data_IF_647410672504
#
_entry.id   IF_647410672504
#
_cell.length_a   1.000
_cell.length_b   1.000
_cell.length_c   1.000
_cell.angle_alpha   90.00
_cell.angle_beta   90.00
_cell.angle_gamma   90.00
#
_symmetry.space_group_name_H-M   'P 1'
#
loop_
_entity.id
_entity.type
_entity.pdbx_description
1 polymer ?
#
# COMPACT_ATOMS: atom_id res chain seq x y z
N UNK A 1 -1.57 -30.55 -6.26
CA UNK A 1 -2.49 -30.19 -5.57
C UNK A 1 -3.12 -29.06 -5.42
N UNK A 2 -4.54 -28.01 -5.03
CA UNK A 2 -4.77 -27.17 -5.31
C UNK A 2 -4.45 -25.73 -5.00
N UNK A 3 -3.42 -24.90 -5.19
CA UNK A 3 -3.08 -23.59 -4.19
C UNK A 3 -4.38 -23.04 -4.51
N UNK A 4 -4.05 -21.91 -3.07
CA UNK A 4 -5.26 -21.18 -2.33
C UNK A 4 -4.61 -19.83 -2.32
N UNK A 5 -5.54 -18.61 -3.10
CA UNK A 5 -5.08 -17.49 -3.11
C UNK A 5 -6.45 -16.60 -2.29
N UNK A 6 -5.95 -15.50 -1.65
CA UNK A 6 -6.81 -14.53 -0.98
C UNK A 6 -7.23 -13.74 -1.50
N UNK A 7 -8.19 -13.07 -1.90
CA UNK A 7 -8.47 -11.89 -2.91
C UNK A 7 -8.42 -11.11 -1.68
N UNK A 8 -7.76 -9.41 -2.17
CA UNK A 8 -7.58 -8.42 -1.27
C UNK A 8 -7.73 -6.94 -2.17
N UNK A 9 -7.84 -6.22 -1.63
CA UNK A 9 -8.45 -4.80 -1.95
C UNK A 9 -7.58 -3.51 -1.82
N UNK A 10 -6.95 -2.72 -2.49
CA UNK A 10 -6.50 -1.47 -1.81
C UNK A 10 -7.74 -0.19 -2.38
N UNK A 11 -8.00 0.67 -2.04
CA UNK A 11 -8.52 1.80 -2.82
C UNK A 11 -9.04 3.01 -2.16
N UNK A 12 -9.43 3.83 -2.70
CA UNK A 12 -9.79 5.25 -2.25
C UNK A 12 -11.22 5.38 -2.42
N UNK A 13 -12.11 5.97 -1.46
CA UNK A 13 -13.58 6.95 -2.23
C UNK A 13 -13.42 8.61 -2.31
N UNK A 14 -14.16 9.08 -2.56
CA UNK A 14 -14.68 10.54 -3.22
C UNK A 14 -14.30 11.43 -2.23
N UNK A 15 -14.50 11.09 -0.47
CA UNK A 15 -13.89 11.78 0.40
C UNK A 15 -13.17 11.43 1.36
N UNK A 16 -12.80 9.69 1.13
CA UNK A 16 -11.83 8.85 2.22
C UNK A 16 -10.57 8.73 1.51
N UNK A 17 -9.58 8.47 1.72
CA UNK A 17 -8.08 8.34 1.78
C UNK A 17 -7.70 7.12 1.56
N UNK A 18 -6.50 6.75 0.65
CA UNK A 18 -6.14 5.00 0.10
C UNK A 18 -6.20 4.13 1.40
N UNK A 19 -7.07 3.26 1.51
CA UNK A 19 -6.44 2.08 2.23
C UNK A 19 -6.79 1.12 2.36
N UNK A 20 -6.96 -0.15 2.85
CA UNK A 20 -7.32 -1.31 2.58
C UNK A 20 -8.41 -1.79 2.89
N UNK A 21 -9.09 -1.82 1.70
CA UNK A 21 -10.73 -2.54 1.67
C UNK A 21 -11.20 -3.66 2.08
N UNK A 22 -10.53 -4.49 1.47
CA UNK A 22 -10.36 -6.47 2.07
C UNK A 22 -8.97 -6.50 2.03
N UNK A 23 -8.76 -7.14 2.82
CA UNK A 23 -7.68 -8.23 3.78
C UNK A 23 -7.68 -9.52 3.80
N UNK A 24 -6.78 -10.03 3.00
CA UNK A 24 -6.65 -11.93 3.52
C UNK A 24 -7.07 -12.15 5.19
N UNK A 25 -7.93 -13.01 5.53
CA UNK A 25 -8.55 -13.35 7.09
C UNK A 25 -6.95 -13.51 7.92
N UNK A 26 -5.97 -14.19 6.98
CA UNK A 26 -4.81 -14.47 7.74
C UNK A 26 -3.64 -13.21 7.80
N UNK A 27 -4.34 -12.36 7.12
CA UNK A 27 -3.19 -10.60 7.23
C UNK A 27 -4.22 -9.81 7.91
N UNK A 28 -5.30 -9.82 8.31
CA UNK A 28 -5.66 -9.12 9.46
C UNK A 28 -5.42 -8.34 10.40
N UNK A 29 -4.11 -8.41 11.20
CA UNK A 29 -3.21 -7.68 12.26
C UNK A 29 -3.01 -6.17 11.46
N UNK A 30 -2.20 -5.84 11.78
CA UNK A 30 -1.89 -4.37 11.72
C UNK A 30 -0.87 -4.17 10.80
N UNK A 31 0.61 -5.41 11.04
CA UNK A 31 1.66 -4.83 10.68
C UNK A 31 1.08 -5.44 9.44
N UNK A 32 0.41 -6.66 8.89
CA UNK A 32 0.17 -7.00 7.42
C UNK A 32 -0.56 -6.20 6.94
N UNK A 33 -1.39 -5.80 7.04
CA UNK A 33 -1.76 -4.54 6.62
C UNK A 33 -1.50 -3.39 5.82
N UNK A 34 -0.72 -2.95 7.04
CA UNK A 34 0.59 -1.89 6.54
C UNK A 34 1.37 -2.55 5.59
N UNK A 35 1.88 -3.73 5.26
CA UNK A 35 2.80 -4.50 4.14
C UNK A 35 1.93 -4.35 3.32
N UNK A 36 0.53 -4.34 3.00
CA UNK A 36 0.19 -4.87 1.79
C UNK A 36 -0.14 -3.70 1.55
N UNK A 37 -0.50 -2.58 2.13
CA UNK A 37 -0.69 -0.91 1.81
C UNK A 37 0.83 -0.26 1.29
N UNK A 38 1.68 -0.38 1.93
CA UNK A 38 2.81 -0.18 1.13
C UNK A 38 3.99 -0.96 0.13
N UNK A 39 3.26 -1.95 -0.10
CA UNK A 39 3.88 -3.23 -1.47
C UNK A 39 3.27 -2.85 -2.62
N UNK A 40 1.68 -2.03 -2.44
CA UNK A 40 1.16 -1.74 -3.54
C UNK A 40 1.20 -0.12 -3.83
N UNK A 41 1.90 0.53 -3.36
CA UNK A 41 2.40 2.09 -3.80
C UNK A 41 3.30 1.89 -4.81
N UNK A 42 2.79 3.13 -5.93
CA UNK A 42 3.81 3.16 -6.55
C UNK A 42 4.10 2.27 -7.92
N UNK A 43 3.56 0.96 -8.08
CA UNK A 43 3.75 0.40 -9.22
C UNK A 43 2.49 0.94 -10.34
N UNK A 44 3.33 1.61 -11.53
CA UNK A 44 2.61 1.35 -12.63
C UNK A 44 3.30 0.40 -13.51
N UNK A 45 1.99 -0.54 -13.85
CA UNK A 45 1.98 -1.74 -15.08
C UNK A 45 1.30 -1.50 -16.50
N UNK A 46 1.91 -1.67 -17.45
CA UNK A 46 0.84 -1.96 -18.80
C UNK A 46 -0.28 -2.56 -18.12
N UNK A 47 -1.19 -2.55 -19.26
CA UNK A 47 -2.45 -3.34 -19.26
C UNK A 47 -1.95 -4.81 -19.85
N UNK A 48 -2.94 -5.66 -18.80
CA UNK A 48 -2.63 -7.01 -19.01
C UNK A 48 -1.36 -7.59 -18.14
N UNK A 49 -0.66 -6.76 -17.53
CA UNK A 49 0.49 -7.43 -16.96
C UNK A 49 -0.08 -6.39 -15.06
N UNK A 50 0.34 -8.31 -14.57
CA UNK A 50 0.10 -8.19 -12.87
C UNK A 50 1.91 -8.02 -12.37
N UNK A 51 1.80 -7.74 -11.10
CA UNK A 51 2.57 -7.34 -10.25
C UNK A 51 2.74 -8.53 -9.28
N UNK A 52 4.12 -9.14 -9.08
CA UNK A 52 4.74 -9.81 -8.25
C UNK A 52 5.36 -9.47 -7.15
N UNK A 53 4.70 -9.32 -5.71
CA UNK A 53 5.55 -8.92 -4.86
C UNK A 53 5.74 -9.91 -3.57
N UNK A 54 6.68 -10.21 -2.81
CA UNK A 54 7.11 -10.79 -1.76
C UNK A 54 7.01 -9.87 -0.85
N UNK A 55 6.01 -10.35 0.24
CA UNK A 55 6.40 -9.39 1.59
C UNK A 55 7.08 -10.21 2.79
N UNK A 56 8.00 -9.41 3.11
CA UNK A 56 8.95 -10.09 4.46
C UNK A 56 8.50 -9.41 5.35
N UNK A 57 8.83 -10.56 7.01
CA UNK A 57 9.30 -9.92 8.05
C UNK A 57 7.45 -9.52 8.89
N UNK A 58 6.93 -10.76 8.37
CA UNK A 58 5.28 -10.55 8.74
C UNK A 58 5.50 -12.02 9.16
N UNK A 59 4.29 -11.63 10.98
CA UNK A 59 3.87 -12.32 11.53
C UNK A 59 3.49 -14.12 11.24
N UNK A 60 2.46 -13.71 10.09
CA UNK A 60 1.69 -15.03 9.39
C UNK A 60 2.62 -15.64 8.37
N UNK A 61 3.81 -15.57 8.53
CA UNK A 61 4.86 -15.85 7.67
C UNK A 61 5.46 -15.48 6.15
N UNK A 62 6.04 -15.72 5.32
CA UNK A 62 6.28 -14.85 4.11
C UNK A 62 5.23 -15.20 3.23
N UNK A 63 4.52 -13.96 2.42
CA UNK A 63 3.70 -13.76 1.77
C UNK A 63 4.07 -13.20 0.63
N UNK A 64 3.41 -13.77 -0.60
CA UNK A 64 3.28 -13.09 -1.64
C UNK A 64 2.09 -12.82 -2.54
N UNK A 65 2.08 -11.56 -3.20
CA UNK A 65 0.90 -10.86 -3.28
C UNK A 65 0.97 -10.61 -5.46
N UNK A 66 -0.08 -10.91 -5.90
CA UNK A 66 0.04 -11.14 -7.32
C UNK A 66 -0.88 -10.12 -7.39
N UNK A 67 -0.83 -9.14 -7.87
CA UNK A 67 -2.30 -7.78 -8.08
C UNK A 67 -2.10 -6.82 -9.72
N UNK A 68 -2.78 -6.39 -9.94
CA UNK A 68 -2.73 -5.52 -10.75
C UNK A 68 -3.17 -3.90 -10.27
N UNK A 69 -2.55 -2.81 -11.04
CA UNK A 69 -2.95 -1.32 -10.51
C UNK A 69 -3.56 -0.75 -12.16
N UNK A 70 -5.21 -0.02 -11.65
CA UNK A 70 -5.78 0.33 -12.76
C UNK A 70 -6.55 1.49 -12.17
N UNK A 71 -6.85 2.41 -13.10
CA UNK A 71 -7.96 3.51 -12.88
C UNK A 71 -9.26 2.64 -13.24
N UNK A 72 -10.39 2.14 -12.38
CA UNK A 72 -11.35 1.82 -12.24
C UNK A 72 -12.89 2.57 -12.91
N UNK A 73 -13.49 1.93 -13.55
CA UNK A 73 -14.83 2.58 -14.46
C UNK A 73 -15.67 2.35 -12.79
N UNK A 74 -16.59 3.31 -12.80
CA UNK A 74 -18.08 3.18 -11.52
C UNK A 74 -18.47 1.79 -12.17
N UNK A 75 -18.89 1.26 -13.57
CA UNK A 75 -19.50 0.10 -13.81
C UNK A 75 -18.95 -1.03 -13.48
N UNK A 76 -17.48 -0.80 -12.90
CA UNK A 76 -16.72 -2.31 -12.79
C UNK A 76 -17.29 -2.58 -10.85
N UNK A 77 -17.86 -1.58 -10.49
CA UNK A 77 -18.57 -2.33 -8.84
C UNK A 77 -19.96 -1.65 -8.88
N UNK A 78 -20.60 -1.57 -10.37
CA UNK A 78 -21.80 -1.49 -10.14
C UNK A 78 -22.64 -0.23 -9.27
N UNK A 79 -21.55 1.11 -9.51
CA UNK A 79 -21.44 2.33 -9.19
C UNK A 79 -22.25 3.60 -9.76
N UNK A 80 -22.35 2.59 -11.21
CA UNK A 80 -22.99 4.13 -12.30
C UNK A 80 -22.29 5.17 -12.85
N UNK A 81 -22.00 5.20 -14.05
CA UNK A 81 -20.83 6.19 -14.73
C UNK A 81 -19.88 5.88 -15.59
N UNK A 82 -19.11 6.80 -15.42
CA UNK A 82 -17.96 6.59 -16.54
C UNK A 82 -16.30 6.24 -15.59
N UNK A 83 -15.55 7.57 -14.81
CA UNK A 83 -14.10 7.10 -14.24
C UNK A 83 -14.78 7.21 -13.00
N UNK A 84 -13.93 6.86 -11.80
CA UNK A 84 -14.08 7.29 -10.22
C UNK A 84 -13.49 8.05 -9.89
N UNK A 85 -13.15 9.44 -9.31
CA UNK A 85 -12.40 10.68 -9.46
C UNK A 85 -12.85 10.86 -7.84
N UNK A 86 -12.09 11.27 -6.81
CA UNK A 86 -12.16 12.20 -5.69
C UNK A 86 -12.83 13.37 -5.96
N UNK A 87 -12.94 13.83 -4.27
CA UNK A 87 -13.42 14.81 -4.36
C UNK A 87 -13.29 16.46 -5.03
N UNK A 88 -11.71 15.82 -5.53
CA UNK A 88 -10.95 17.22 -6.17
C UNK A 88 -10.74 16.67 -7.81
N UNK A 89 -11.51 16.01 -8.00
CA UNK A 89 -11.55 15.18 -9.41
C UNK A 89 -10.34 14.48 -10.16
N UNK A 90 -9.58 14.15 -9.37
CA UNK A 90 -8.29 13.26 -9.99
C UNK A 90 -8.81 11.50 -9.84
N UNK A 91 -8.50 11.33 -11.01
CA UNK A 91 -8.43 9.37 -11.29
C UNK A 91 -8.23 8.91 -9.66
N UNK A 92 -9.35 7.99 -9.90
CA UNK A 92 -8.87 7.20 -8.57
C UNK A 92 -8.05 5.99 -9.04
N UNK A 93 -7.24 5.31 -8.54
CA UNK A 93 -7.04 4.00 -8.87
C UNK A 93 -6.77 3.20 -7.35
N UNK A 94 -6.81 1.58 -8.15
CA UNK A 94 -7.39 0.57 -7.12
C UNK A 94 -6.11 -0.19 -7.92
N UNK A 95 -5.83 -1.41 -6.65
CA UNK A 95 -4.69 -2.43 -6.35
C UNK A 95 -5.81 -3.60 -6.04
N UNK A 96 -5.94 -4.35 -7.00
CA UNK A 96 -6.34 -5.31 -6.47
C UNK A 96 -5.80 -7.29 -6.82
N UNK A 97 -6.12 -7.83 -6.28
CA UNK A 97 -5.03 -9.08 -6.55
C UNK A 97 -5.18 -10.29 -5.44
N UNK A 98 -4.72 -11.01 -5.42
CA UNK A 98 -4.67 -12.46 -4.45
C UNK A 98 -3.29 -12.26 -3.47
N UNK A 99 -3.46 -12.97 -2.36
CA UNK A 99 -2.14 -13.42 -1.54
C UNK A 99 -2.37 -14.36 -1.49
N UNK A 100 -1.15 -15.08 -1.59
CA UNK A 100 -0.42 -16.07 -1.25
C UNK A 100 0.42 -16.90 0.15
N UNK A 101 0.16 -17.68 0.46
CA UNK A 101 1.02 -18.41 2.14
C UNK A 101 2.13 -18.90 1.14
N UNK A 102 2.75 -18.33 0.86
CA UNK A 102 4.24 -19.02 0.09
C UNK A 102 4.95 -17.84 -0.27
N UNK A 103 6.14 -18.11 0.03
CA UNK A 103 7.25 -16.85 -0.69
C UNK A 103 7.69 -17.81 -1.99
N UNK A 104 7.84 -16.42 -3.10
CA UNK A 104 7.90 -16.40 -4.08
C UNK A 104 9.15 -17.50 -4.57
N UNK A 105 10.03 -17.60 -3.56
CA UNK A 105 11.46 -18.62 -4.14
C UNK A 105 11.29 -20.06 -4.25
N UNK A 106 9.56 -20.79 -4.00
CA UNK A 106 9.45 -21.61 -4.11
C UNK A 106 8.71 -22.28 -5.70
N UNK A 107 8.69 -21.02 -6.52
CA UNK A 107 7.96 -21.26 -7.42
C UNK A 107 6.61 -20.92 -7.16
N UNK A 108 6.28 -19.76 -8.06
CA UNK A 108 4.36 -19.71 -7.60
C UNK A 108 3.90 -20.35 -8.61
N UNK A 109 2.51 -21.03 -8.01
CA UNK A 109 0.80 -21.05 -9.21
C UNK A 109 1.25 -20.23 -10.54
N UNK A 110 0.95 -21.19 -11.51
CA UNK A 110 0.34 -20.89 -12.74
C UNK A 110 -0.90 -19.61 -12.48
N UNK A 111 -1.19 -18.13 -12.46
CA UNK A 111 -2.35 -16.74 -12.23
C UNK A 111 -2.65 -16.81 -13.71
N UNK A 112 -3.61 -17.23 -13.96
CA UNK A 112 -4.31 -16.44 -15.07
C UNK A 112 -5.28 -15.40 -14.83
N UNK A 113 -5.56 -14.68 -16.38
CA UNK A 113 -6.15 -13.49 -16.18
C UNK A 113 -7.57 -13.80 -15.59
N UNK A 114 -8.41 -14.76 -15.42
CA UNK A 114 -9.24 -15.38 -14.81
C UNK A 114 -9.34 -15.80 -13.77
N UNK A 115 -8.32 -16.03 -12.77
CA UNK A 115 -7.67 -16.22 -11.17
C UNK A 115 -8.31 -14.13 -11.09
N UNK A 116 -7.18 -13.19 -11.39
CA UNK A 116 -7.86 -11.83 -10.88
C UNK A 116 -9.35 -11.34 -11.48
N UNK A 117 -9.68 -11.93 -12.49
CA UNK A 117 -11.02 -11.84 -12.68
C UNK A 117 -11.82 -11.83 -11.72
N UNK A 118 -11.94 -13.19 -11.12
CA UNK A 118 -12.37 -13.98 -10.05
C UNK A 118 -11.87 -12.98 -8.43
N UNK A 119 -11.08 -12.88 -8.47
CA UNK A 119 -10.50 -12.05 -7.19
C UNK A 119 -11.35 -10.45 -7.34
N UNK A 120 -11.78 -9.86 -8.19
CA UNK A 120 -12.45 -8.77 -8.57
C UNK A 120 -13.47 -8.75 -8.66
N UNK A 121 -14.31 -9.61 -9.29
CA UNK A 121 -15.97 -10.28 -8.68
C UNK A 121 -15.76 -10.38 -7.40
N UNK A 122 -15.08 -10.77 -6.69
CA UNK A 122 -15.07 -11.47 -4.99
C UNK A 122 -14.53 -10.24 -4.58
N UNK A 123 -14.13 -9.19 -4.72
CA UNK A 123 -13.99 -7.87 -3.96
C UNK A 123 -14.61 -6.51 -4.34
N UNK A 124 -15.32 -6.25 -5.40
CA UNK A 124 -16.09 -5.73 -6.09
C UNK A 124 -17.31 -5.45 -5.23
N UNK A 125 -18.06 -5.43 -4.39
CA UNK A 125 -19.40 -5.43 -3.29
C UNK A 125 -19.00 -4.42 -2.43
N UNK A 126 -17.27 -5.21 -1.71
CA UNK A 126 -17.08 -4.53 -0.70
C UNK A 126 -16.58 -3.23 -0.96
N UNK A 127 -15.90 -3.08 -2.22
CA UNK A 127 -15.35 -1.75 -2.79
C UNK A 127 -16.80 -0.64 -2.44
N UNK A 128 -17.70 -1.02 -3.85
CA UNK A 128 -19.24 -0.18 -3.48
C UNK A 128 -19.75 0.27 -1.92
N UNK A 129 -19.78 -0.53 -1.05
CA UNK A 129 -19.93 -0.63 -0.10
C UNK A 129 -19.25 0.57 0.91
N UNK A 130 -17.56 0.03 0.72
CA UNK A 130 -16.99 1.30 0.81
C UNK A 130 -16.93 2.76 -0.07
N UNK A 131 -17.01 3.09 -1.26
CA UNK A 131 -17.40 3.97 -1.90
C UNK A 131 -18.62 4.55 -1.05
N UNK A 132 -19.91 3.96 -0.71
CA UNK A 132 -21.11 4.39 -0.47
C UNK A 132 -21.10 4.66 1.00
N UNK A 133 -20.36 4.30 2.05
CA UNK A 133 -19.95 4.43 3.38
C UNK A 133 -18.42 5.35 4.18
N UNK A 134 -17.30 4.94 3.25
CA UNK A 134 -16.28 5.64 2.76
C UNK A 134 -15.48 5.93 4.42
N UNK A 135 -15.78 6.72 5.11
CA UNK A 135 -14.92 6.99 6.35
C UNK A 135 -15.71 5.96 7.47
N UNK A 136 -16.57 5.44 7.77
CA UNK A 136 -17.40 4.96 8.14
C UNK A 136 -17.48 3.24 7.71
N UNK A 137 -16.92 3.33 6.55
CA UNK A 137 -16.67 1.47 6.11
C UNK A 137 -15.57 1.06 6.87
N UNK A 138 -16.13 -0.72 7.55
CA UNK A 138 -15.10 -1.28 7.99
C UNK A 138 -14.72 -2.23 7.49
N UNK A 139 -13.45 -2.19 7.21
CA UNK A 139 -12.57 -3.50 6.28
C UNK A 139 -13.04 -4.64 6.81
N UNK A 140 -13.26 -5.41 5.67
CA UNK A 140 -13.63 -6.17 5.19
C UNK A 140 -12.65 -7.56 4.64
N UNK A 141 -12.43 -9.24 5.42
CA UNK A 141 -12.09 -10.37 5.38
C UNK A 141 -11.91 -10.95 4.15
N UNK A 142 -10.95 -11.49 3.52
CA UNK A 142 -11.36 -12.28 2.38
C UNK A 142 -11.25 -13.42 2.89
N UNK A 143 -11.64 -14.74 2.34
CA UNK A 143 -11.34 -16.42 2.22
C UNK A 143 -10.42 -17.27 1.25
N UNK A 144 -9.26 -17.99 1.34
CA UNK A 144 -8.58 -18.53 0.69
C UNK A 144 -9.92 -19.23 -0.73
N UNK A 145 -9.28 -19.25 -1.54
CA UNK A 145 -9.78 -19.49 -3.13
C UNK A 145 -9.20 -20.70 -3.96
N UNK A 146 -9.09 -21.53 -4.63
CA UNK A 146 -8.40 -22.40 -5.39
C UNK A 146 -8.03 -21.34 -6.65
N UNK A 147 -6.86 -21.47 -6.69
CA UNK A 147 -6.26 -20.71 -8.24
C UNK A 147 -6.54 -21.90 -9.24
N UNK A 148 -6.38 -21.38 -10.17
CA UNK A 148 -5.35 -22.65 -11.44
C UNK A 148 -6.72 -23.62 -11.92
N UNK A 149 -7.97 -23.44 -11.68
CA UNK A 149 -8.82 -24.62 -11.66
C UNK A 149 -8.52 -24.88 -13.66
N UNK A 150 -7.45 -25.10 -14.13
CA UNK A 150 -7.87 -24.57 -15.32
C UNK A 150 -6.56 -25.02 -16.50
N UNK A 151 -5.99 -26.53 -15.57
CA UNK A 151 -5.69 -27.63 -16.41
C UNK A 151 -6.34 -28.11 -17.18
N UNK A 152 -6.79 -27.95 -18.64
CA UNK A 152 -7.52 -27.82 -19.72
C UNK A 152 -8.16 -26.72 -20.44
N UNK A 153 -8.34 -25.96 -19.78
CA UNK A 153 -9.22 -24.83 -20.36
C UNK A 153 -8.63 -23.82 -21.25
N UNK A 154 -7.39 -23.71 -21.63
CA UNK A 154 -6.96 -23.16 -22.66
C UNK A 154 -6.58 -21.18 -22.12
N UNK A 155 -6.63 -21.65 -20.73
CA UNK A 155 -6.88 -20.22 -20.40
C UNK A 155 -5.45 -19.41 -20.21
N UNK A 156 -5.39 -18.12 -20.60
CA UNK A 156 -4.21 -17.26 -21.06
C UNK A 156 -3.02 -17.14 -19.68
N UNK A 157 -2.06 -17.08 -19.55
CA UNK A 157 -1.31 -17.03 -17.87
C UNK A 157 -1.17 -15.32 -18.01
N UNK A 158 -0.98 -14.68 -17.49
CA UNK A 158 -0.93 -13.31 -16.72
C UNK A 158 0.24 -13.43 -16.74
N UNK A 159 0.65 -12.40 -17.96
CA UNK A 159 2.23 -11.40 -17.54
C UNK A 159 2.54 -10.85 -16.28
N UNK A 160 3.65 -11.74 -15.60
CA UNK A 160 3.66 -11.35 -14.22
C UNK A 160 5.45 -10.39 -14.31
N UNK A 161 5.12 -9.24 -13.83
CA UNK A 161 6.43 -8.35 -13.74
C UNK A 161 7.02 -8.89 -11.96
N UNK A 162 8.32 -9.42 -11.80
CA UNK A 162 8.58 -9.59 -10.27
C UNK A 162 9.34 -8.24 -9.82
N UNK A 163 8.81 -7.74 -8.64
CA UNK A 163 9.32 -6.61 -8.58
C UNK A 163 9.88 -6.98 -7.04
N UNK A 164 10.85 -6.15 -6.32
CA UNK A 164 11.96 -6.32 -5.16
C UNK A 164 10.79 -6.61 -3.70
N UNK A 165 11.19 -7.50 -3.07
CA UNK A 165 10.33 -7.89 -1.96
C UNK A 165 10.06 -6.59 -0.87
N UNK A 166 9.46 -6.21 -0.45
CA UNK A 166 8.75 -5.63 0.20
C UNK A 166 9.46 -5.65 1.88
N UNK A 167 9.96 -5.13 2.64
CA UNK A 167 10.78 -5.16 3.88
C UNK A 167 9.88 -4.06 4.84
N UNK A 168 9.43 -4.52 5.71
CA UNK A 168 8.95 -3.39 7.01
C UNK A 168 10.65 -1.92 7.01
N UNK A 169 10.13 -1.12 6.82
CA UNK A 169 11.34 -0.25 7.13
C UNK A 169 11.60 -0.53 8.86
N UNK A 170 13.10 -1.15 8.97
CA UNK A 170 13.47 -0.82 10.25
C UNK A 170 13.37 0.16 10.88
N UNK A 171 12.76 0.53 11.75
CA UNK A 171 12.68 1.73 12.49
C UNK A 171 14.01 2.62 12.50
N UNK A 172 14.83 3.40 12.10
CA UNK A 172 15.98 3.70 12.32
C UNK A 172 16.27 3.66 14.21
N UNK A 173 17.19 2.64 14.44
CA UNK A 173 17.78 2.91 15.93
C UNK A 173 17.90 3.99 15.83
N UNK A 174 17.60 4.83 16.54
CA UNK A 174 17.67 6.38 16.92
C UNK A 174 19.56 6.26 17.50
N UNK A 175 20.56 5.56 17.06
CA UNK A 175 21.89 6.06 17.59
C UNK A 175 21.90 7.39 17.80
N UNK A 176 21.36 8.12 19.09
CA UNK A 176 21.39 8.99 19.65
C UNK A 176 22.60 8.56 20.68
N UNK A 177 23.52 8.37 20.31
CA UNK A 177 24.71 8.26 21.55
C UNK A 177 24.75 9.94 21.85
N UNK A 178 24.72 9.85 23.24
CA UNK A 178 24.90 11.54 23.75
C UNK A 178 26.07 12.32 22.79
N UNK A 179 25.87 12.87 22.64
CA UNK A 179 26.87 14.17 22.08
C UNK A 179 27.61 14.88 23.08
N UNK A 180 28.74 14.57 23.40
CA UNK A 180 29.89 15.34 24.38
C UNK A 180 29.36 16.57 24.41
N UNK A 181 28.71 17.25 25.63
CA UNK A 181 28.69 18.85 25.23
C UNK A 181 30.36 18.72 25.40
N UNK A 182 31.52 19.35 24.35
CA UNK A 182 32.66 19.87 24.61
C UNK A 182 32.32 21.30 25.09
N UNK A 183 32.89 21.89 26.31
CA UNK A 183 32.62 23.34 26.62
C UNK A 183 33.41 24.39 25.49
N UNK A 184 32.86 25.25 25.49
CA UNK A 184 33.23 26.58 24.36
C UNK A 184 34.01 26.99 25.30
N UNK A 185 35.37 27.20 24.85
CA UNK A 185 36.98 27.55 26.11
C UNK A 185 36.31 29.46 25.17
N UNK A 186 36.30 30.15 26.40
CA UNK A 186 36.13 31.58 26.35
C UNK A 186 37.07 32.06 25.20
N UNK A 187 37.37 32.43 24.44
CA UNK A 187 37.99 33.51 23.95
C UNK A 187 37.53 34.76 24.56
N UNK A 188 38.11 35.50 25.49
CA UNK A 188 37.77 37.25 25.90
C UNK A 188 38.38 37.88 24.65
N UNK A 189 37.42 38.90 24.10
CA UNK A 189 37.61 40.12 23.68
C UNK A 189 37.81 41.05 24.49
N UNK A 190 38.79 41.92 24.19
CA UNK A 190 39.25 43.18 25.26
C UNK A 190 38.24 44.28 24.90
N UNK A 191 37.85 44.68 26.27
CA UNK A 191 37.12 46.24 26.13
C UNK A 191 37.35 47.28 25.56
N UNK A 192 37.17 47.79 24.54
CA UNK A 192 37.48 49.40 24.13
C UNK A 192 35.95 50.28 24.38
N UNK A 193 36.83 51.25 24.98
CA UNK A 193 35.79 52.30 25.65
C UNK A 193 34.85 53.28 24.68
N UNK A 194 33.93 53.34 25.44
CA UNK A 194 32.71 54.32 24.94
C UNK A 194 33.95 56.01 24.99
N UNK A 195 33.32 56.88 24.16
CA UNK A 195 32.67 58.30 25.09
C UNK A 195 31.22 58.54 24.71
N UNK A 196 30.77 59.17 25.89
CA UNK A 196 29.76 59.98 26.36
C UNK A 196 29.47 61.05 24.92
N UNK A 197 28.15 61.69 24.73
CA UNK A 197 27.30 62.30 25.66
C UNK A 197 26.19 63.28 24.89
N UNK A 198 24.99 63.07 25.47
CA UNK A 198 23.98 64.28 25.09
C UNK A 198 22.60 63.55 24.62
N UNK A 199 21.94 63.38 25.52
CA UNK A 199 20.40 64.26 26.53
C UNK A 199 19.75 64.82 25.27
N UNK A 200 18.36 64.85 25.01
CA UNK A 200 17.39 65.85 26.01
C UNK A 200 16.07 65.07 25.23
N UNK A 201 15.14 65.68 26.19
CA UNK A 201 13.49 65.13 26.03
C UNK A 201 12.66 65.82 25.15
N UNK A 202 11.19 65.41 25.33
CA UNK A 202 10.31 65.99 24.86
C UNK A 202 10.35 66.27 23.21
N UNK A 203 9.14 66.95 22.23
CA UNK A 203 7.34 66.39 23.13
C UNK A 203 7.14 66.37 21.79
#
# INVERSE_FOLDING_TARGET
MTEHGWPFLIGRAEHAGYRVVVVPDFMADAAAVDALSGAARDVRLPADTACVRELRGLECGPVTVVYRCFNPRADDYGLGGDELSDGFGRPIRVTEGVALRSAATGGLPEITIADLDRAHAAVAGAYRDFWQHERDYVRRTSAGRPLGNSAGSGEQPVHLEVAEPWSRPRAATAARGPAARQPAEHRRRPRRTAPAVGARWLL
#
